data_IF_820763403368
#
_entry.id   IF_820763403368
#
_cell.length_a   1.000
_cell.length_b   1.000
_cell.length_c   1.000
_cell.angle_alpha   90.00
_cell.angle_beta   90.00
_cell.angle_gamma   90.00
#
_symmetry.space_group_name_H-M   'P 1'
#
loop_
_entity.id
_entity.type
_entity.pdbx_description
1 polymer ?
#
# COMPACT_ATOMS: atom_id res chain seq x y z
N UNK A 1 46.36 -135.72 -6.59
CA UNK A 1 45.13 -135.36 -6.75
C UNK A 1 44.73 -134.13 -6.24
N UNK A 2 44.26 -134.37 -5.13
CA UNK A 2 44.04 -134.11 -4.09
C UNK A 2 44.34 -132.23 -3.31
N UNK A 3 45.57 -131.90 -3.50
CA UNK A 3 46.04 -130.94 -2.95
C UNK A 3 46.15 -130.10 -4.57
N UNK A 4 45.77 -130.66 -5.96
CA UNK A 4 45.41 -129.48 -7.35
C UNK A 4 44.06 -129.19 -6.76
N UNK A 5 43.28 -129.85 -6.18
CA UNK A 5 42.05 -129.47 -6.33
C UNK A 5 41.62 -128.63 -4.91
N UNK A 6 42.10 -128.88 -3.86
CA UNK A 6 42.38 -127.96 -2.87
C UNK A 6 42.69 -126.66 -3.42
N UNK A 7 43.56 -126.42 -3.99
CA UNK A 7 44.28 -125.11 -4.48
C UNK A 7 43.40 -124.51 -5.58
N UNK A 8 42.47 -125.30 -6.26
CA UNK A 8 41.86 -124.71 -7.47
C UNK A 8 40.48 -123.88 -6.71
N UNK A 9 40.09 -124.93 -5.78
CA UNK A 9 38.54 -124.62 -5.23
C UNK A 9 39.05 -123.59 -3.86
N UNK A 10 40.46 -122.89 -3.44
CA UNK A 10 40.78 -122.07 -2.70
C UNK A 10 41.11 -120.82 -3.60
N UNK A 11 41.56 -120.45 -4.81
CA UNK A 11 41.53 -119.60 -5.49
C UNK A 11 39.92 -119.52 -6.15
N UNK A 12 39.01 -120.00 -6.31
CA UNK A 12 37.48 -120.30 -6.78
C UNK A 12 37.09 -119.47 -5.66
N UNK A 13 37.41 -119.64 -4.51
CA UNK A 13 36.20 -118.89 -3.01
C UNK A 13 36.97 -117.63 -3.01
N UNK A 14 38.36 -117.43 -3.10
CA UNK A 14 39.38 -116.47 -3.23
C UNK A 14 38.25 -114.91 -4.28
N UNK A 15 38.64 -115.85 -5.55
CA UNK A 15 37.69 -114.99 -6.79
C UNK A 15 36.13 -114.44 -6.36
N UNK A 16 35.54 -115.40 -6.00
CA UNK A 16 34.33 -115.23 -5.57
C UNK A 16 34.07 -114.06 -3.80
N UNK A 17 34.87 -114.51 -3.08
CA UNK A 17 34.63 -113.43 -2.04
C UNK A 17 35.26 -111.82 -2.44
N UNK A 18 36.75 -111.42 -3.35
CA UNK A 18 36.68 -110.62 -3.91
C UNK A 18 35.67 -109.98 -5.02
N UNK A 19 34.82 -110.84 -6.04
CA UNK A 19 33.81 -110.23 -6.57
C UNK A 19 32.50 -109.86 -5.92
N UNK A 20 32.20 -110.61 -4.94
CA UNK A 20 31.27 -109.85 -3.69
C UNK A 20 31.55 -108.78 -3.38
N UNK A 21 33.15 -108.54 -2.89
CA UNK A 21 33.00 -107.26 -2.29
C UNK A 21 33.26 -106.64 -2.83
N UNK A 22 33.76 -106.72 -4.39
CA UNK A 22 33.90 -105.56 -5.24
C UNK A 22 31.89 -105.15 -5.98
N UNK A 23 31.60 -106.26 -6.00
CA UNK A 23 30.41 -105.73 -6.49
C UNK A 23 29.17 -104.83 -5.48
N UNK A 24 29.58 -105.00 -3.71
CA UNK A 24 28.89 -104.46 -2.78
C UNK A 24 29.56 -103.20 -2.84
N UNK A 25 30.55 -102.86 -3.04
CA UNK A 25 31.42 -101.70 -3.13
C UNK A 25 31.37 -100.47 -3.94
N UNK A 26 31.25 -101.52 -5.27
CA UNK A 26 29.96 -100.50 -6.57
C UNK A 26 28.85 -100.67 -6.40
N UNK A 27 27.76 -101.30 -5.67
CA UNK A 27 26.82 -100.82 -5.56
C UNK A 27 26.53 -100.04 -4.41
N UNK A 28 27.72 -99.52 -3.43
CA UNK A 28 27.67 -98.82 -1.97
C UNK A 28 27.93 -97.28 -2.99
N UNK A 29 29.09 -97.51 -3.70
CA UNK A 29 29.32 -95.84 -4.24
C UNK A 29 28.27 -95.94 -5.28
N UNK A 30 27.69 -96.52 -6.14
CA UNK A 30 26.75 -96.13 -7.08
C UNK A 30 26.01 -95.56 -6.30
N UNK A 31 25.26 -96.72 -4.96
CA UNK A 31 24.02 -95.32 -4.55
C UNK A 31 23.97 -94.59 -3.82
N UNK A 32 25.59 -94.10 -3.13
CA UNK A 32 26.04 -92.73 -2.67
C UNK A 32 25.92 -92.03 -3.41
N UNK A 33 26.38 -91.97 -4.94
CA UNK A 33 26.64 -90.72 -5.75
C UNK A 33 24.73 -90.62 -6.09
N UNK A 34 24.03 -91.58 -6.18
CA UNK A 34 22.84 -91.29 -6.36
C UNK A 34 21.97 -90.47 -5.11
N UNK A 35 22.20 -90.90 -3.93
CA UNK A 35 21.76 -90.22 -2.88
C UNK A 35 22.15 -88.63 -2.95
N UNK A 36 23.63 -88.53 -3.48
CA UNK A 36 24.26 -87.01 -3.64
C UNK A 36 23.33 -86.35 -3.70
N UNK A 37 23.20 -86.92 -5.64
CA UNK A 37 22.70 -85.79 -6.54
C UNK A 37 21.40 -85.76 -6.20
N UNK A 38 20.25 -86.30 -5.53
CA UNK A 38 19.00 -86.68 -5.19
C UNK A 38 19.12 -85.49 -4.13
N UNK A 39 20.10 -85.31 -3.02
CA UNK A 39 19.92 -84.16 -2.24
C UNK A 39 20.80 -83.02 -2.24
N UNK A 40 21.61 -82.79 -3.75
CA UNK A 40 21.81 -81.55 -4.40
C UNK A 40 20.39 -81.20 -5.26
N UNK A 41 19.73 -82.05 -5.92
CA UNK A 41 18.85 -81.64 -6.48
C UNK A 41 17.49 -81.22 -5.74
N UNK A 42 17.80 -81.57 -4.61
CA UNK A 42 16.16 -81.29 -3.75
C UNK A 42 17.20 -79.49 -3.04
N UNK A 43 17.83 -79.69 -2.64
CA UNK A 43 18.75 -78.29 -2.21
C UNK A 43 18.66 -77.37 -3.22
N UNK A 44 18.95 -77.78 -4.69
CA UNK A 44 18.56 -76.41 -5.43
C UNK A 44 17.17 -76.22 -5.67
N UNK A 45 16.11 -76.92 -6.11
CA UNK A 45 14.88 -76.78 -5.18
C UNK A 45 14.42 -76.26 -4.74
N UNK A 46 14.91 -76.25 -3.34
CA UNK A 46 14.07 -76.12 -2.75
C UNK A 46 15.13 -74.26 -2.03
N UNK A 47 16.38 -73.84 -2.52
CA UNK A 47 16.86 -72.79 -2.61
C UNK A 47 16.10 -72.47 -4.24
N UNK A 48 16.13 -72.54 -4.82
CA UNK A 48 15.00 -71.93 -6.16
C UNK A 48 13.95 -71.70 -5.59
N UNK A 49 12.61 -72.54 -5.31
CA UNK A 49 11.46 -72.36 -3.94
C UNK A 49 11.47 -70.63 -3.39
N UNK A 50 12.54 -70.87 -2.01
CA UNK A 50 12.96 -69.95 -1.74
C UNK A 50 13.46 -68.63 -1.80
N UNK A 51 14.29 -68.55 -3.03
CA UNK A 51 14.21 -67.23 -4.04
C UNK A 51 13.14 -66.57 -4.68
N UNK A 52 12.28 -67.36 -5.24
CA UNK A 52 11.47 -67.06 -6.09
C UNK A 52 9.88 -66.69 -4.83
N UNK A 53 9.93 -67.14 -3.86
CA UNK A 53 8.87 -66.86 -2.48
C UNK A 53 9.56 -65.40 -2.22
N UNK A 54 10.69 -65.07 -1.86
CA UNK A 54 11.12 -64.05 -1.59
C UNK A 54 10.75 -63.18 -2.53
N UNK A 55 11.43 -63.06 -3.60
CA UNK A 55 11.59 -62.17 -5.29
C UNK A 55 9.78 -61.82 -5.33
N UNK A 56 8.83 -62.70 -4.66
CA UNK A 56 7.80 -62.89 -4.78
C UNK A 56 7.12 -61.86 -3.65
N UNK A 57 7.34 -62.03 -2.53
CA UNK A 57 7.20 -60.89 -1.64
C UNK A 57 7.65 -59.28 -1.89
N UNK A 58 8.51 -59.50 -2.19
CA UNK A 58 9.34 -58.35 -2.59
C UNK A 58 8.47 -57.35 -3.34
N UNK A 59 7.87 -58.26 -4.55
CA UNK A 59 7.20 -57.19 -5.67
C UNK A 59 5.82 -57.22 -5.28
N UNK A 60 5.47 -58.22 -4.35
CA UNK A 60 3.85 -57.50 -3.21
C UNK A 60 4.19 -56.33 -2.89
N UNK A 61 5.18 -55.96 -2.57
CA UNK A 61 5.48 -55.24 -1.15
C UNK A 61 5.99 -53.75 -1.69
N UNK A 62 6.44 -54.34 -3.14
CA UNK A 62 6.60 -53.00 -4.57
C UNK A 62 5.53 -52.43 -5.12
N UNK A 63 4.35 -52.89 -5.22
CA UNK A 63 2.56 -52.92 -5.85
C UNK A 63 1.91 -52.50 -4.55
N UNK A 64 2.07 -52.89 -3.64
CA UNK A 64 1.60 -52.05 -2.45
C UNK A 64 1.82 -50.60 -2.13
N UNK A 65 3.23 -50.74 -1.80
CA UNK A 65 4.09 -49.43 -1.65
C UNK A 65 3.86 -48.45 -3.08
N UNK A 66 3.32 -49.15 -4.31
CA UNK A 66 3.07 -48.37 -5.31
C UNK A 66 1.54 -47.72 -5.38
N UNK A 67 0.82 -48.86 -5.22
CA UNK A 67 -0.39 -48.60 -5.04
C UNK A 67 -1.17 -47.51 -3.90
N UNK A 68 -0.26 -47.54 -2.78
CA UNK A 68 -0.64 -46.45 -1.63
C UNK A 68 -0.01 -44.94 -1.79
N UNK A 69 1.50 -44.94 -2.45
CA UNK A 69 2.03 -43.86 -3.07
C UNK A 69 0.94 -43.27 -4.32
N UNK A 70 0.57 -43.97 -5.22
CA UNK A 70 -0.54 -43.40 -6.14
C UNK A 70 -1.80 -43.07 -5.53
N UNK A 71 -2.46 -43.93 -4.27
CA UNK A 71 -3.74 -43.16 -3.59
C UNK A 71 -3.24 -41.90 -3.04
N UNK A 72 -2.10 -42.18 -2.36
CA UNK A 72 -1.82 -40.85 -1.68
C UNK A 72 -1.53 -39.21 -2.48
N UNK A 73 -0.96 -39.87 -3.79
CA UNK A 73 -0.83 -38.69 -4.49
C UNK A 73 -2.13 -38.04 -5.16
N UNK A 74 -3.08 -39.21 -5.51
CA UNK A 74 -4.67 -38.72 -5.94
C UNK A 74 -5.49 -37.64 -4.77
N UNK A 75 -5.20 -38.31 -3.95
CA UNK A 75 -5.67 -37.85 -2.01
C UNK A 75 -5.78 -36.88 -2.52
N UNK A 76 -4.69 -35.75 -2.64
CA UNK A 76 -3.73 -35.09 -2.00
C UNK A 76 -4.09 -33.75 -3.07
N UNK A 77 -4.26 -34.78 -4.51
CA UNK A 77 -4.60 -33.78 -5.80
C UNK A 77 -6.20 -33.32 -5.77
N UNK A 78 -7.07 -34.20 -5.18
CA UNK A 78 -8.53 -34.69 -4.96
C UNK A 78 -8.71 -33.34 -3.77
N UNK A 79 -8.02 -33.13 -2.45
CA UNK A 79 -8.32 -32.06 -1.96
C UNK A 79 -7.75 -30.84 -2.27
N UNK A 80 -7.07 -30.93 -3.27
CA UNK A 80 -6.41 -29.46 -3.64
C UNK A 80 -7.37 -29.15 -4.46
N UNK A 81 -7.91 -30.08 -5.35
CA UNK A 81 -8.79 -29.59 -6.45
C UNK A 81 -10.56 -29.26 -5.56
N UNK A 82 -10.88 -30.04 -4.47
CA UNK A 82 -11.85 -29.25 -3.39
C UNK A 82 -11.56 -27.87 -3.16
N UNK A 83 -10.55 -27.31 -2.55
CA UNK A 83 -10.38 -26.47 -1.70
C UNK A 83 -10.41 -25.38 -2.66
N UNK A 84 -9.61 -25.66 -4.03
CA UNK A 84 -9.74 -24.67 -5.22
C UNK A 84 -11.23 -24.19 -5.53
N UNK A 85 -11.84 -25.25 -5.39
CA UNK A 85 -13.22 -25.64 -5.84
C UNK A 85 -14.24 -24.80 -5.10
N UNK A 86 -14.39 -24.17 -3.96
CA UNK A 86 -14.77 -23.72 -2.45
C UNK A 86 -14.10 -22.32 -2.48
N UNK A 87 -12.72 -22.32 -3.09
CA UNK A 87 -12.65 -21.06 -3.05
C UNK A 87 -12.94 -19.88 -4.35
N UNK A 88 -13.87 -20.58 -5.40
CA UNK A 88 -13.89 -20.42 -6.80
C UNK A 88 -15.64 -19.82 -6.24
N UNK A 89 -16.35 -21.09 -5.74
CA UNK A 89 -17.51 -20.88 -5.46
C UNK A 89 -17.62 -19.49 -4.74
N UNK A 90 -16.82 -19.39 -3.44
CA UNK A 90 -17.01 -18.08 -2.82
C UNK A 90 -16.65 -16.66 -3.41
N UNK A 91 -15.72 -16.99 -4.14
CA UNK A 91 -15.72 -15.52 -5.50
C UNK A 91 -16.71 -15.29 -5.99
N UNK A 92 -17.27 -16.58 -6.81
CA UNK A 92 -18.59 -16.08 -7.59
C UNK A 92 -19.88 -15.51 -6.77
N UNK A 93 -19.63 -16.13 -5.44
CA UNK A 93 -20.64 -15.73 -4.47
C UNK A 93 -20.17 -14.33 -4.20
N UNK A 94 -19.14 -13.86 -4.42
CA UNK A 94 -18.99 -12.23 -3.72
C UNK A 94 -18.86 -11.58 -4.72
N UNK A 95 -18.62 -12.00 -5.99
CA UNK A 95 -19.20 -10.99 -6.87
C UNK A 95 -20.50 -11.39 -7.85
N UNK A 96 -21.31 -11.91 -7.42
CA UNK A 96 -22.54 -11.72 -7.72
C UNK A 96 -22.83 -10.98 -6.25
N UNK A 97 -22.39 -11.07 -5.59
CA UNK A 97 -23.26 -9.94 -4.51
C UNK A 97 -22.86 -8.26 -5.14
N UNK A 98 -21.30 -8.17 -4.80
CA UNK A 98 -20.96 -6.81 -5.64
C UNK A 98 -21.73 -6.36 -6.59
N UNK A 99 -21.94 -7.46 -8.15
CA UNK A 99 -22.65 -6.94 -9.08
C UNK A 99 -24.52 -6.35 -8.72
N UNK A 100 -24.65 -7.21 -7.90
CA UNK A 100 -26.32 -6.60 -7.28
C UNK A 100 -26.10 -5.25 -6.51
N UNK A 101 -25.02 -5.18 -5.86
CA UNK A 101 -25.09 -3.75 -4.79
C UNK A 101 -24.65 -2.69 -5.99
N UNK A 102 -23.95 -3.09 -7.09
CA UNK A 102 -24.02 -2.23 -8.10
C UNK A 102 -25.05 -1.79 -8.74
N UNK A 103 -25.59 -2.79 -9.08
CA UNK A 103 -26.58 -2.13 -10.09
C UNK A 103 -27.89 -2.01 -8.98
N UNK A 104 -28.47 -1.82 -7.55
CA UNK A 104 -28.81 -1.42 -7.13
C UNK A 104 -28.69 -0.01 -6.27
N UNK A 105 -27.21 0.95 -6.34
CA UNK A 105 -26.55 1.96 -6.42
C UNK A 105 -27.06 2.88 -7.61
N UNK A 106 -26.95 1.97 -9.26
CA UNK A 106 -26.77 2.86 -10.24
C UNK A 106 -28.39 3.03 -10.46
N UNK A 107 -29.62 2.16 -9.75
CA UNK A 107 -31.08 2.11 -10.22
C UNK A 107 -30.89 3.58 -9.03
N UNK A 108 -30.80 3.67 -8.01
CA UNK A 108 -30.62 4.55 -7.16
C UNK A 108 -29.98 5.94 -7.10
N UNK A 109 -29.23 5.69 -7.97
CA UNK A 109 -28.54 7.12 -8.37
C UNK A 109 -29.51 7.60 -10.24
N UNK A 110 -29.90 6.93 -10.78
CA UNK A 110 -30.53 7.28 -11.49
C UNK A 110 -32.46 7.34 -11.35
N UNK A 111 -32.87 7.06 -10.21
CA UNK A 111 -33.56 7.72 -9.14
C UNK A 111 -33.81 8.97 -8.56
N UNK A 112 -32.09 9.69 -8.35
CA UNK A 112 -31.76 10.89 -7.76
C UNK A 112 -31.81 11.92 -8.75
N UNK A 113 -31.32 11.24 -9.66
CA UNK A 113 -30.97 12.10 -11.04
C UNK A 113 -32.48 12.91 -11.61
N UNK A 114 -33.30 11.82 -12.01
CA UNK A 114 -34.91 11.91 -12.17
C UNK A 114 -35.81 12.90 -11.52
N UNK A 115 -35.57 12.88 -9.82
CA UNK A 115 -35.75 13.37 -8.67
C UNK A 115 -35.21 14.98 -8.90
N UNK A 116 -34.05 15.34 -9.15
CA UNK A 116 -33.45 16.16 -8.93
C UNK A 116 -34.10 16.63 -10.21
N UNK A 117 -33.87 16.99 -11.14
CA UNK A 117 -34.62 17.04 -12.39
C UNK A 117 -35.77 17.96 -12.47
N UNK A 118 -36.35 16.74 -11.28
CA UNK A 118 -38.04 17.51 -11.78
C UNK A 118 -38.00 18.34 -10.77
N UNK A 119 -37.25 18.80 -9.49
CA UNK A 119 -37.27 19.45 -8.58
C UNK A 119 -36.36 20.82 -9.47
N UNK A 120 -35.60 20.87 -10.09
CA UNK A 120 -35.10 21.57 -10.77
C UNK A 120 -36.01 22.58 -12.02
N UNK A 121 -36.56 21.76 -12.55
CA UNK A 121 -38.12 22.32 -13.68
C UNK A 121 -39.15 23.00 -13.10
N UNK A 122 -39.36 22.33 -11.26
CA UNK A 122 -40.71 22.72 -10.85
C UNK A 122 -39.46 24.73 -9.94
N UNK A 123 -38.60 24.08 -10.03
CA UNK A 123 -37.76 25.30 -8.93
C UNK A 123 -37.88 26.20 -10.16
N UNK A 124 -37.21 26.20 -11.63
CA UNK A 124 -37.28 27.12 -12.73
C UNK A 124 -38.62 27.58 -12.84
N UNK A 125 -39.93 27.18 -12.74
CA UNK A 125 -41.15 27.05 -13.28
C UNK A 125 -41.87 28.35 -12.01
N UNK A 126 -41.09 27.91 -11.17
CA UNK A 126 -41.63 29.14 -9.51
C UNK A 126 -40.66 30.15 -9.62
N UNK A 127 -40.09 29.95 -9.59
CA UNK A 127 -38.77 31.80 -9.86
C UNK A 127 -39.70 32.13 -11.25
N UNK A 128 -39.73 31.85 -12.19
CA UNK A 128 -40.54 32.65 -13.31
C UNK A 128 -41.93 32.76 -12.90
N UNK A 129 -42.94 32.59 -12.10
CA UNK A 129 -43.85 32.61 -11.67
C UNK A 129 -43.45 33.83 -10.58
N UNK A 130 -43.14 33.39 -9.56
CA UNK A 130 -42.36 34.50 -8.35
C UNK A 130 -41.84 35.93 -9.29
N UNK A 131 -41.12 36.09 -10.81
CA UNK A 131 -40.52 36.81 -11.44
C UNK A 131 -41.81 37.86 -11.92
N UNK A 132 -43.10 37.01 -12.57
CA UNK A 132 -44.20 37.71 -13.21
C UNK A 132 -44.93 38.07 -11.79
N UNK A 133 -44.93 37.79 -11.00
CA UNK A 133 -45.73 38.28 -10.10
C UNK A 133 -45.08 39.52 -9.14
N UNK A 134 -43.90 39.27 -9.16
CA UNK A 134 -43.12 40.88 -8.58
C UNK A 134 -42.99 41.99 -9.82
N UNK A 135 -43.28 41.53 -10.93
CA UNK A 135 -43.55 42.86 -12.08
C UNK A 135 -44.77 42.86 -12.09
N UNK A 136 -46.12 42.18 -11.66
CA UNK A 136 -47.37 42.56 -11.36
C UNK A 136 -47.48 43.51 -10.15
N UNK A 137 -47.13 42.82 -9.08
CA UNK A 137 -47.18 43.63 -7.97
C UNK A 137 -46.05 44.90 -7.34
N UNK A 138 -45.79 45.31 -8.51
CA UNK A 138 -44.12 46.80 -8.52
C UNK A 138 -44.61 46.80 -9.66
N UNK A 139 -46.04 47.04 -10.32
CA UNK A 139 -46.74 47.75 -11.27
C UNK A 139 -45.91 48.58 -12.23
N UNK A 140 -44.52 47.68 -12.70
CA UNK A 140 -43.56 48.60 -13.36
C UNK A 140 -42.92 47.24 -14.35
N UNK A 141 -42.82 47.31 -15.15
CA UNK A 141 -41.70 46.94 -16.26
C UNK A 141 -40.06 46.71 -15.91
N UNK A 142 -39.59 45.42 -16.12
CA UNK A 142 -38.34 45.15 -15.25
C UNK A 142 -36.93 46.37 -15.76
N UNK A 143 -37.62 46.94 -16.85
CA UNK A 143 -36.57 48.40 -17.44
C UNK A 143 -37.14 49.46 -16.58
N UNK A 144 -38.04 49.59 -15.99
CA UNK A 144 -37.94 50.54 -14.85
C UNK A 144 -37.60 50.13 -13.72
N UNK A 145 -37.91 49.51 -13.23
CA UNK A 145 -37.72 48.55 -11.97
C UNK A 145 -35.54 48.45 -11.62
N UNK A 146 -35.40 48.36 -13.03
CA UNK A 146 -33.56 48.46 -13.30
C UNK A 146 -33.27 49.80 -13.20
N UNK A 147 -34.38 50.64 -13.87
CA UNK A 147 -33.68 51.87 -13.78
C UNK A 147 -33.73 52.78 -12.87
N UNK A 148 -34.93 52.78 -11.55
CA UNK A 148 -35.18 52.90 -10.33
C UNK A 148 -34.29 52.29 -9.89
N UNK A 149 -33.72 50.96 -9.74
CA UNK A 149 -32.38 50.86 -8.86
C UNK A 149 -31.09 51.46 -8.93
N UNK A 150 -30.88 51.58 -10.22
CA UNK A 150 -29.81 52.27 -11.26
C UNK A 150 -29.80 53.53 -10.68
N UNK A 151 -30.80 54.38 -10.90
CA UNK A 151 -30.92 55.48 -10.26
C UNK A 151 -30.45 55.84 -8.34
N UNK A 152 -31.00 54.64 -7.41
CA UNK A 152 -31.05 54.60 -6.50
C UNK A 152 -29.72 54.72 -5.82
N UNK A 153 -28.71 53.71 -6.66
CA UNK A 153 -27.72 53.11 -6.23
C UNK A 153 -26.96 54.68 -6.64
N UNK A 154 -26.70 55.17 -8.00
CA UNK A 154 -26.61 56.29 -8.32
C UNK A 154 -26.52 57.67 -7.14
N UNK A 155 -27.59 57.84 -6.28
CA UNK A 155 -27.86 58.62 -5.45
C UNK A 155 -27.60 58.65 -4.21
N UNK A 156 -27.44 57.32 -3.67
CA UNK A 156 -26.61 56.97 -2.46
C UNK A 156 -25.19 56.89 -2.92
N UNK A 157 -24.66 56.53 -4.00
CA UNK A 157 -23.13 57.00 -4.32
C UNK A 157 -22.97 58.12 -4.46
N UNK A 158 -23.34 59.10 -4.93
CA UNK A 158 -23.55 60.81 -4.70
C UNK A 158 -23.48 61.31 -3.10
N UNK A 159 -24.47 60.68 -2.31
CA UNK A 159 -24.54 61.32 -0.83
C UNK A 159 -23.08 60.94 -0.08
N UNK A 160 -22.92 59.52 -0.37
CA UNK A 160 -21.71 58.56 0.22
C UNK A 160 -20.52 59.54 -0.60
N UNK A 161 -20.49 59.62 -1.96
CA UNK A 161 -18.92 60.86 -2.11
C UNK A 161 -19.07 62.74 -1.80
N UNK A 162 -20.12 62.82 -1.82
CA UNK A 162 -20.67 64.43 -0.38
C UNK A 162 -20.01 64.76 0.64
N UNK A 163 -20.55 63.03 1.62
CA UNK A 163 -20.08 63.46 2.45
C UNK A 163 -18.58 62.85 3.16
N UNK A 164 -18.23 62.08 1.97
CA UNK A 164 -16.53 62.22 2.32
C UNK A 164 -16.14 63.49 2.11
N UNK A 165 -16.12 64.06 0.62
CA UNK A 165 -15.80 65.58 0.56
C UNK A 165 -15.89 66.31 1.49
N UNK A 166 -16.70 66.26 2.38
CA UNK A 166 -16.95 66.96 3.38
C UNK A 166 -16.31 66.95 4.87
N UNK A 167 -15.40 65.34 5.00
CA UNK A 167 -14.62 64.99 5.60
C UNK A 167 -13.56 65.48 5.08
N UNK A 168 -12.90 64.76 4.22
CA UNK A 168 -11.79 65.43 3.63
C UNK A 168 -11.32 66.94 3.54
N UNK A 169 -12.36 67.93 3.30
CA UNK A 169 -12.59 69.82 4.26
C UNK A 169 -12.36 69.74 5.11
N UNK A 170 -13.31 69.42 6.21
CA UNK A 170 -12.97 69.24 7.42
C UNK A 170 -11.20 68.93 8.09
N UNK A 171 -10.85 67.59 7.31
CA UNK A 171 -9.73 67.14 7.91
C UNK A 171 -8.79 68.53 6.98
N UNK A 172 -8.47 69.17 6.06
CA UNK A 172 -8.15 70.18 5.72
C UNK A 172 -7.81 71.03 6.38
N UNK A 173 -8.92 71.70 7.09
CA UNK A 173 -9.27 72.71 7.43
C UNK A 173 -8.24 72.65 8.54
N UNK A 174 -8.91 71.64 9.04
CA UNK A 174 -8.07 71.19 10.81
C UNK A 174 -6.44 71.07 10.80
N UNK A 175 -6.06 70.42 9.65
CA UNK A 175 -4.42 70.58 8.87
C UNK A 175 -3.82 71.52 8.92
N UNK A 176 -4.45 72.12 8.21
CA UNK A 176 -4.18 73.83 7.90
C UNK A 176 -4.15 74.51 9.58
N UNK A 177 -4.68 74.24 9.65
CA UNK A 177 -4.93 74.92 11.18
C UNK A 177 -3.80 74.47 12.27
N UNK A 178 -3.23 73.69 12.29
CA UNK A 178 -2.17 73.12 13.04
C UNK A 178 -1.18 72.96 12.27
N UNK A 179 -0.79 73.34 11.03
CA UNK A 179 0.03 73.98 10.24
C UNK A 179 0.26 75.74 10.39
N UNK A 180 -0.66 75.95 10.18
CA UNK A 180 -0.40 77.52 10.60
C UNK A 180 -0.14 78.06 11.94
N UNK A 181 -0.40 77.07 12.94
CA UNK A 181 -0.14 77.31 14.62
C UNK A 181 1.34 77.28 14.75
N UNK A 182 2.05 76.22 14.01
CA UNK A 182 3.08 75.72 13.84
C UNK A 182 4.55 76.69 13.15
N UNK A 183 3.66 77.46 11.83
CA UNK A 183 4.42 78.01 11.68
C UNK A 183 4.91 79.69 12.23
N UNK A 184 3.73 79.78 12.87
CA UNK A 184 3.65 81.14 14.11
C UNK A 184 4.64 80.77 15.05
N UNK A 185 4.57 80.08 15.30
CA UNK A 185 5.21 79.89 16.65
C UNK A 185 6.71 79.78 16.35
N UNK A 186 6.91 78.72 15.15
CA UNK A 186 8.57 78.65 14.83
C UNK A 186 8.87 80.20 14.19
N UNK A 187 8.20 80.93 13.68
CA UNK A 187 8.57 82.33 13.52
C UNK A 187 9.11 83.04 14.65
N UNK A 188 7.69 83.20 15.29
CA UNK A 188 7.83 83.59 17.15
C UNK A 188 9.69 83.52 17.60
N UNK A 189 9.92 82.32 17.45
CA UNK A 189 10.84 81.46 18.26
C UNK A 189 12.10 82.08 17.52
N UNK A 190 12.17 82.07 16.34
CA UNK A 190 13.34 82.43 15.25
C UNK A 190 13.97 84.19 15.77
N UNK A 191 12.31 85.00 15.89
CA UNK A 191 12.21 86.36 15.78
C UNK A 191 12.86 86.63 17.37
N UNK A 192 12.71 86.16 18.41
CA UNK A 192 13.04 85.43 19.89
C UNK A 192 14.24 85.60 19.92
N UNK A 193 14.72 85.00 18.96
CA UNK A 193 16.23 83.96 19.18
C UNK A 193 16.98 85.60 18.73
N UNK A 194 17.24 86.49 17.49
CA UNK A 194 17.55 87.31 16.95
C UNK A 194 17.52 88.69 17.94
N UNK A 195 16.62 88.99 18.75
CA UNK A 195 15.93 89.84 19.60
C UNK A 195 16.73 89.71 20.76
N UNK A 196 16.76 88.33 21.52
CA UNK A 196 17.75 88.15 22.68
C UNK A 196 19.43 88.16 22.58
N UNK A 197 19.25 88.03 21.13
CA UNK A 197 21.31 88.12 20.58
C UNK A 197 21.22 89.55 20.74
N UNK A 198 20.48 90.74 20.08
CA UNK A 198 20.68 91.88 19.96
C UNK A 198 21.00 92.62 21.69
N UNK A 199 20.11 92.16 22.20
CA UNK A 199 20.17 92.84 24.13
C UNK A 199 20.83 92.14 25.03
N UNK A 200 21.24 91.09 24.52
CA UNK A 200 22.51 90.39 25.34
C UNK A 200 23.84 90.53 25.15
N UNK A 201 24.01 90.99 23.91
CA UNK A 201 25.63 90.89 23.56
C UNK A 201 26.15 92.71 23.23
N UNK A 202 27.06 92.97 24.03
CA UNK A 202 27.45 94.88 23.88
C UNK A 202 28.77 94.20 24.06
N UNK A 203 29.57 94.84 22.51
CA UNK A 203 30.99 95.06 22.28
C UNK A 203 31.23 96.11 23.24
N UNK A 204 32.78 95.49 23.88
CA UNK A 204 33.34 96.84 24.66
C UNK A 204 34.92 96.54 23.86
N UNK A 205 35.27 97.93 23.65
CA UNK A 205 36.11 98.01 22.47
C UNK A 205 37.48 98.68 23.81
N UNK A 206 37.91 97.78 23.95
CA UNK A 206 39.64 97.79 24.58
C UNK A 206 40.58 98.92 24.02
N UNK A 207 40.87 99.69 24.80
CA UNK A 207 41.95 100.87 24.29
C UNK A 207 43.24 100.56 24.10
N UNK A 208 43.94 99.39 24.63
CA UNK A 208 45.04 98.78 23.78
C UNK A 208 45.10 97.32 24.26
N UNK A 209 46.27 96.93 23.58
CA UNK A 209 46.18 95.27 23.93
C UNK A 209 47.06 94.54 24.77
N UNK A 210 47.49 94.92 25.59
CA UNK A 210 47.85 95.24 26.72
C UNK A 210 46.59 94.48 28.05
N UNK A 211 45.69 95.53 28.05
CA UNK A 211 44.54 95.28 28.69
C UNK A 211 43.84 94.01 27.96
N UNK A 212 43.87 93.86 26.47
CA UNK A 212 43.20 92.74 26.48
C UNK A 212 44.19 91.39 26.67
N UNK A 213 45.87 91.07 26.93
CA UNK A 213 45.91 90.52 27.26
C UNK A 213 45.87 89.92 29.06
N UNK A 214 45.18 90.73 29.69
CA UNK A 214 44.99 91.02 30.62
C UNK A 214 43.61 89.83 31.50
N UNK A 215 42.90 90.50 29.93
CA UNK A 215 41.85 90.08 30.43
C UNK A 215 41.35 88.80 29.92
N UNK A 216 41.80 88.11 29.05
CA UNK A 216 42.01 86.84 28.03
C UNK A 216 42.92 85.75 29.00
N UNK A 217 43.60 86.61 29.78
CA UNK A 217 44.58 85.32 31.11
C UNK A 217 45.55 84.59 29.80
N UNK A 218 46.50 83.45 30.41
CA UNK A 218 47.56 82.75 29.83
C UNK A 218 46.41 81.50 29.42
N UNK A 219 45.74 81.03 28.40
CA UNK A 219 45.52 79.52 27.51
C UNK A 219 43.47 79.93 27.76
N UNK A 220 43.35 81.46 28.18
CA UNK A 220 42.14 81.79 28.07
C UNK A 220 41.06 81.61 29.10
N UNK A 221 41.64 81.78 29.92
CA UNK A 221 40.79 81.94 31.53
C UNK A 221 40.66 83.30 32.17
#
# INVERSE_FOLDING_TARGET
>A
MNIIVSVIAGIALGALVVYLIYRSSMKKKGSGLIRQAEEEAERIRENARRENERKLKEREEELINSQRLRQSAQDKKENELSSKAQEIELKIRDFEQSRRDVENGRRDVERKEKLLKMKEEELSSKLATQKEQLQKAANMSPEEAKKILVSSMEDEARKDAQKLIGDIIRQAEIDAAGKVRRIIATSIQKAATDEVQSLTTTVVQLKNDDLKGRIIGKEGR
#
